data_IF_597796766777
#
_entry.id   IF_597796766777
#
_cell.length_a   1.000
_cell.length_b   1.000
_cell.length_c   1.000
_cell.angle_alpha   90.00
_cell.angle_beta   90.00
_cell.angle_gamma   90.00
#
_symmetry.space_group_name_H-M   'P 1'
#
loop_
_entity.id
_entity.type
_entity.pdbx_description
1 polymer ?
#
# COMPACT_ATOMS: atom_id res chain seq x y z
N UNK A 1 4.07 -5.34 26.02
CA UNK A 1 4.01 -5.93 25.20
C UNK A 1 6.01 -5.83 24.73
N UNK A 2 6.25 -7.00 24.95
CA UNK A 2 8.41 -7.47 24.58
C UNK A 2 8.13 -7.21 23.33
N UNK A 3 9.49 -6.27 22.69
CA UNK A 3 9.64 -6.26 21.52
C UNK A 3 10.12 -6.97 20.64
N UNK A 4 9.45 -7.69 20.00
CA UNK A 4 10.21 -8.95 18.94
C UNK A 4 10.64 -8.21 17.19
N UNK A 5 11.94 -8.22 17.19
CA UNK A 5 12.67 -7.28 16.17
C UNK A 5 12.00 -7.90 14.51
N UNK A 6 12.06 -9.23 14.97
CA UNK A 6 11.63 -9.85 13.31
C UNK A 6 10.18 -9.56 13.03
N UNK A 7 9.27 -8.79 13.88
CA UNK A 7 7.95 -8.43 14.05
C UNK A 7 7.74 -6.94 13.76
N UNK A 8 8.47 -6.54 14.40
CA UNK A 8 7.82 -5.02 14.29
C UNK A 8 8.77 -4.48 13.83
N UNK A 9 9.91 -4.56 13.34
CA UNK A 9 10.97 -3.70 12.45
C UNK A 9 10.41 -4.17 10.67
N UNK A 10 9.73 -5.19 10.17
CA UNK A 10 8.96 -4.95 9.02
C UNK A 10 7.78 -4.39 8.97
N UNK A 11 6.75 -4.47 10.41
CA UNK A 11 5.63 -3.37 10.53
C UNK A 11 6.44 -1.86 10.80
N UNK A 12 6.97 -1.68 11.27
CA UNK A 12 7.33 -0.24 11.07
C UNK A 12 7.77 0.27 9.84
N UNK A 13 8.00 -0.63 9.04
CA UNK A 13 8.78 -0.45 7.84
C UNK A 13 7.84 0.05 6.92
N UNK A 14 6.95 -1.08 6.90
CA UNK A 14 5.30 -0.57 6.07
C UNK A 14 4.65 0.10 6.48
N UNK A 15 4.27 0.17 7.99
CA UNK A 15 3.42 1.81 8.61
C UNK A 15 4.04 2.96 7.82
N UNK A 16 5.69 3.15 8.03
CA UNK A 16 6.21 4.06 7.75
C UNK A 16 5.72 4.51 5.97
N UNK A 17 6.21 3.31 5.52
CA UNK A 17 5.57 3.98 3.89
C UNK A 17 4.03 4.71 3.66
N UNK A 18 3.44 3.56 4.64
CA UNK A 18 1.62 3.36 4.14
C UNK A 18 1.84 5.30 4.46
N UNK A 19 1.82 5.77 5.89
CA UNK A 19 2.08 6.84 6.27
C UNK A 19 2.17 7.97 5.43
N UNK A 20 3.31 7.72 4.86
CA UNK A 20 3.89 9.12 4.06
C UNK A 20 3.45 9.00 2.70
N UNK A 21 2.74 7.83 2.35
CA UNK A 21 1.90 7.57 0.88
C UNK A 21 0.84 8.66 1.26
N UNK A 22 0.25 8.64 2.48
CA UNK A 22 -1.08 9.13 2.52
C UNK A 22 -1.29 10.88 2.60
N UNK A 23 -0.01 11.27 3.06
CA UNK A 23 -0.04 12.61 2.07
C UNK A 23 -0.67 12.56 1.20
N UNK A 24 -0.12 12.43 -0.11
CA UNK A 24 -0.36 12.19 -1.35
C UNK A 24 -1.81 12.03 -1.63
N UNK A 25 -2.48 11.24 -1.31
CA UNK A 25 -3.33 10.55 -1.49
C UNK A 25 -4.83 11.39 -0.31
N UNK A 26 -4.28 12.04 0.47
CA UNK A 26 -5.28 12.95 0.73
C UNK A 26 -5.27 14.42 0.77
N UNK A 27 -3.93 14.55 -0.01
CA UNK A 27 -3.87 16.29 -0.33
C UNK A 27 -4.48 16.40 -1.93
N UNK A 28 -4.94 15.68 -2.68
CA UNK A 28 -5.39 15.33 -4.09
C UNK A 28 -3.94 16.10 -4.86
N UNK A 29 -2.63 15.19 -4.38
CA UNK A 29 -1.65 15.71 -5.33
C UNK A 29 -1.55 14.98 -6.64
N UNK A 30 -1.07 15.73 -7.96
CA UNK A 30 -1.13 15.61 -9.01
C UNK A 30 -0.62 14.23 -9.57
N UNK A 31 0.13 13.60 -8.52
CA UNK A 31 0.99 11.88 -8.89
C UNK A 31 -0.53 10.91 -8.70
N UNK A 32 -1.02 11.62 -7.49
CA UNK A 32 -2.29 10.64 -7.07
C UNK A 32 -4.08 10.66 -8.15
N UNK A 33 -3.83 12.38 -8.52
CA UNK A 33 -4.53 11.97 -9.24
C UNK A 33 -4.21 11.54 -11.41
N UNK A 34 -3.36 11.33 -11.51
CA UNK A 34 -2.48 10.61 -12.65
C UNK A 34 -2.42 9.27 -12.18
N UNK A 35 -2.48 8.72 -11.13
CA UNK A 35 -2.90 6.86 -10.73
C UNK A 35 -4.17 7.01 -11.09
N UNK A 36 -5.23 7.42 -10.01
CA UNK A 36 -6.24 6.82 -9.95
C UNK A 36 -7.15 7.65 -11.75
N UNK A 37 -6.68 8.22 -12.13
CA UNK A 37 -7.38 9.31 -13.61
C UNK A 37 -6.87 8.22 -14.64
N UNK A 38 -5.83 7.72 -14.43
CA UNK A 38 -5.32 6.40 -15.26
C UNK A 38 -6.04 5.54 -15.54
N UNK A 39 -6.14 4.85 -14.35
CA UNK A 39 -7.25 3.78 -14.06
C UNK A 39 -8.34 3.72 -14.14
N UNK A 40 -9.17 5.06 -14.14
CA UNK A 40 -10.40 5.41 -14.26
C UNK A 40 -10.88 5.44 -15.84
N UNK A 41 -9.40 5.92 -16.78
CA UNK A 41 -9.80 5.83 -17.78
C UNK A 41 -9.70 4.68 -18.45
N UNK A 42 -8.82 3.58 -17.89
CA UNK A 42 -8.16 2.70 -18.79
C UNK A 42 -9.78 1.34 -18.31
N UNK A 43 -10.53 1.66 -17.17
CA UNK A 43 -11.16 0.74 -16.56
C UNK A 43 -13.23 1.24 -16.82
N UNK A 44 -13.37 2.18 -17.21
CA UNK A 44 -14.33 3.40 -17.17
C UNK A 44 -14.97 3.69 -16.23
N UNK A 45 -14.57 3.43 -15.18
CA UNK A 45 -15.29 3.36 -13.50
C UNK A 45 -14.57 4.95 -13.27
N UNK A 46 -15.55 5.97 -13.80
CA UNK A 46 -15.21 7.81 -12.94
C UNK A 46 -14.82 7.48 -11.80
N UNK A 47 -15.96 6.93 -11.13
CA UNK A 47 -15.95 7.42 -9.57
C UNK A 47 -14.19 6.78 -9.03
N UNK A 48 -13.74 5.91 -9.15
CA UNK A 48 -12.66 5.43 -9.01
C UNK A 48 -11.69 6.33 -9.37
N UNK A 49 -11.62 7.06 -10.68
CA UNK A 49 -10.31 8.31 -10.34
C UNK A 49 -10.77 9.30 -9.40
N UNK A 50 -11.63 9.33 -8.67
CA UNK A 50 -12.35 10.31 -8.10
C UNK A 50 -12.06 10.07 -6.92
N UNK A 51 -12.15 9.09 -6.05
CA UNK A 51 -12.32 8.18 -4.76
C UNK A 51 -11.12 7.02 -4.48
N UNK A 52 -10.92 6.46 -5.60
CA UNK A 52 -9.72 5.53 -5.58
C UNK A 52 -8.35 6.05 -4.62
N UNK A 53 -8.20 7.02 -4.93
CA UNK A 53 -7.28 7.52 -3.59
C UNK A 53 -7.62 7.90 -1.79
N UNK A 54 -8.93 7.85 -1.87
CA UNK A 54 -9.59 7.99 -0.58
C UNK A 54 -9.34 6.66 -0.16
N UNK A 55 -9.93 5.72 -1.35
CA UNK A 55 -10.38 4.54 -0.33
C UNK A 55 -9.12 3.74 -0.12
N UNK A 56 -8.29 3.60 -1.04
CA UNK A 56 -6.99 3.12 -0.64
C UNK A 56 -5.81 3.72 0.39
N UNK A 57 -6.08 5.11 0.64
CA UNK A 57 -5.66 5.83 2.00
C UNK A 57 -5.54 5.23 2.89
N UNK A 58 -7.55 5.04 3.16
CA UNK A 58 -7.86 4.65 4.25
C UNK A 58 -8.11 3.13 4.40
N UNK A 59 -7.36 1.95 3.41
CA UNK A 59 -7.34 1.10 3.73
C UNK A 59 -5.73 0.91 4.30
N UNK A 60 -4.99 1.46 3.48
CA UNK A 60 -3.52 1.88 3.74
C UNK A 60 -3.34 2.33 5.60
N UNK A 61 -4.33 3.42 6.17
CA UNK A 61 -4.12 3.89 7.83
C UNK A 61 -4.55 2.53 8.24
N UNK A 62 -5.85 1.98 8.26
CA UNK A 62 -5.96 0.91 8.81
C UNK A 62 -5.26 -0.34 8.71
N UNK A 63 -4.82 -0.70 7.62
CA UNK A 63 -3.45 -1.49 7.99
C UNK A 63 -2.23 -1.57 8.85
N UNK A 64 -1.94 0.26 8.56
CA UNK A 64 -0.74 0.64 8.85
C UNK A 64 -0.85 0.60 10.56
N UNK A 65 -2.15 1.23 11.57
CA UNK A 65 -2.58 1.08 13.12
C UNK A 65 -2.97 -0.54 12.97
N UNK A 66 -3.34 -1.63 12.49
CA UNK A 66 -3.37 -2.88 12.83
C UNK A 66 -2.66 -3.67 13.25
N UNK A 67 -1.44 -3.52 12.09
CA UNK A 67 -0.15 -4.26 12.80
C UNK A 67 0.64 -3.69 13.83
N UNK A 68 0.20 -2.65 15.07
CA UNK A 68 0.36 -2.63 16.03
C UNK A 68 -0.41 -3.23 16.66
N UNK A 69 -1.34 -3.69 16.80
CA UNK A 69 -2.56 -4.02 17.62
C UNK A 69 -2.48 -5.92 17.57
N UNK A 70 -3.36 -6.58 18.93
CA UNK A 70 -3.59 -7.93 18.36
C UNK A 70 -3.82 -8.27 17.71
N UNK A 71 -5.01 -7.20 16.37
CA UNK A 71 -5.38 -7.43 15.15
C UNK A 71 -4.23 -7.87 13.78
N UNK A 72 -2.60 -7.65 13.96
CA UNK A 72 -1.39 -7.66 13.44
C UNK A 72 -1.45 -8.81 12.21
N UNK A 73 -1.74 -9.76 12.45
CA UNK A 73 -2.30 -10.54 11.18
C UNK A 73 -3.44 -10.16 10.04
N UNK A 74 -4.49 -9.55 10.52
CA UNK A 74 -5.21 -8.53 9.66
C UNK A 74 -4.32 -7.55 8.75
N UNK A 75 -3.75 -6.75 9.86
CA UNK A 75 -2.79 -5.78 9.29
C UNK A 75 -1.73 -5.81 8.28
N UNK A 76 -1.17 -7.54 8.16
CA UNK A 76 -0.58 -7.78 6.93
C UNK A 76 -1.12 -8.52 6.24
N UNK A 77 -2.15 -9.08 6.12
CA UNK A 77 -3.03 -9.75 4.49
C UNK A 77 -2.93 -8.17 4.10
N UNK A 78 -3.94 -7.40 4.69
CA UNK A 78 -4.34 -5.85 4.30
C UNK A 78 -3.00 -5.37 3.60
N UNK A 79 -1.83 -5.50 4.24
CA UNK A 79 -0.83 -5.21 3.29
C UNK A 79 -0.77 -5.94 2.41
N UNK A 80 -0.26 -7.20 2.24
CA UNK A 80 -0.57 -7.88 1.28
C UNK A 80 -1.56 -7.60 -0.29
N UNK A 81 -3.08 -7.65 0.10
CA UNK A 81 -3.90 -7.31 -0.22
C UNK A 81 -3.62 -5.58 -1.48
N UNK A 82 -3.43 -4.91 -0.72
CA UNK A 82 -3.32 -3.59 -0.93
C UNK A 82 -1.98 -3.33 -2.10
N UNK A 83 -1.25 -4.21 -1.98
CA UNK A 83 -0.18 -3.60 -2.40
C UNK A 83 0.31 -4.52 -3.62
N UNK A 84 -0.80 -5.89 -3.44
CA UNK A 84 -1.23 -6.78 -4.77
C UNK A 84 -1.93 -6.24 -5.85
N UNK A 85 -2.97 -5.43 -5.17
CA UNK A 85 -3.37 -4.63 -5.71
C UNK A 85 -2.99 -3.26 -6.87
N UNK A 86 -2.13 -2.80 -6.20
CA UNK A 86 -0.76 -1.58 -7.15
C UNK A 86 0.21 -2.50 -7.72
N UNK A 87 0.70 -3.40 -7.15
CA UNK A 87 1.39 -4.40 -8.52
C UNK A 87 0.99 -4.91 -9.36
N UNK A 88 -0.53 -5.47 -9.77
CA UNK A 88 -1.28 -5.58 -10.82
C UNK A 88 -1.29 -4.27 -11.55
N UNK A 89 -2.05 -3.20 -11.28
CA UNK A 89 -2.56 -2.39 -11.96
C UNK A 89 -0.96 -1.46 -12.79
N UNK A 90 0.19 -1.47 -12.01
CA UNK A 90 1.11 -0.86 -12.42
C UNK A 90 1.62 -2.35 -13.78
N UNK A 91 1.39 -3.29 -13.49
CA UNK A 91 1.91 -4.24 -14.79
C UNK A 91 0.91 -4.84 -15.66
N UNK A 92 -0.53 -4.43 -15.94
CA UNK A 92 -1.44 -5.04 -16.55
C UNK A 92 -2.21 -4.44 -17.31
N UNK A 93 -1.96 -2.47 -16.35
CA UNK A 93 -2.45 -1.59 -17.48
C UNK A 93 -1.64 -0.48 -18.02
N UNK A 94 -2.64 0.30 -18.61
CA UNK A 94 -1.46 1.64 -19.42
C UNK A 94 -0.62 2.44 -17.84
N UNK A 95 -1.10 2.42 -16.59
CA UNK A 95 -0.17 2.75 -15.45
C UNK A 95 1.46 3.31 -15.59
N UNK A 96 1.51 1.40 -15.81
CA UNK A 96 3.02 1.29 -16.60
C UNK A 96 3.85 1.24 -14.80
N UNK A 97 4.93 1.12 -14.71
CA UNK A 97 6.52 1.20 -13.56
C UNK A 97 6.65 2.96 -13.32
N UNK A 98 7.09 3.57 -14.70
CA UNK A 98 7.49 4.82 -14.31
C UNK A 98 6.25 5.57 -13.62
N UNK A 99 6.46 6.25 -13.00
CA UNK A 99 5.82 7.25 -12.31
C UNK A 99 6.36 8.74 -12.65
N UNK A 100 5.59 9.95 -12.94
CA UNK A 100 5.76 10.77 -13.57
C UNK A 100 6.07 12.05 -11.96
N UNK A 101 6.80 12.65 -12.05
CA UNK A 101 7.06 14.24 -10.94
C UNK A 101 6.67 15.05 -11.15
N UNK A 102 5.73 15.98 -10.43
CA UNK A 102 4.93 17.01 -10.51
C UNK A 102 5.17 18.23 -10.03
N UNK A 103 5.64 19.02 -10.44
CA UNK A 103 5.93 20.43 -9.56
C UNK A 103 4.74 21.23 -9.46
N UNK A 104 4.60 22.37 -8.83
CA UNK A 104 3.29 22.71 -7.92
C UNK A 104 2.31 23.03 -8.97
N UNK A 105 2.84 23.16 -10.33
CA UNK A 105 2.12 23.86 -11.48
C UNK A 105 1.29 22.50 -12.39
N UNK A 106 1.36 21.40 -11.79
CA UNK A 106 1.36 20.26 -12.34
C UNK A 106 2.21 20.00 -13.69
N UNK A 107 2.81 20.24 -13.95
CA UNK A 107 3.51 20.15 -15.13
C UNK A 107 4.78 18.98 -14.90
N UNK A 108 5.04 17.96 -15.82
CA UNK A 108 6.04 16.95 -15.81
C UNK A 108 7.18 17.45 -15.23
N UNK A 109 8.35 17.38 -14.82
CA UNK A 109 9.16 17.62 -14.11
C UNK A 109 10.22 16.79 -14.35
N UNK A 110 9.85 14.98 -14.21
CA UNK A 110 10.75 13.84 -14.23
C UNK A 110 9.76 12.35 -14.15
N UNK A 111 10.69 11.47 -13.88
CA UNK A 111 10.02 10.16 -13.25
C UNK A 111 10.58 9.92 -12.03
N UNK A 112 10.30 8.53 -10.77
CA UNK A 112 10.93 8.49 -9.99
C UNK A 112 11.53 7.52 -10.46
N UNK A 113 11.84 6.71 -11.53
CA UNK A 113 12.76 5.86 -11.90
C UNK A 113 12.19 4.46 -11.17
N UNK A 114 10.65 4.19 -11.33
CA UNK A 114 10.32 2.85 -10.72
C UNK A 114 10.32 3.32 -9.10
N UNK A 115 10.56 3.75 -8.43
CA UNK A 115 11.08 3.78 -7.28
C UNK A 115 9.63 3.79 -6.53
N UNK A 116 8.35 4.11 -6.83
CA UNK A 116 7.16 3.26 -6.32
C UNK A 116 6.77 1.85 -6.46
N UNK A 117 6.85 1.71 -7.88
CA UNK A 117 7.04 0.19 -7.89
C UNK A 117 8.11 -0.53 -6.89
N UNK A 118 9.29 -0.42 -6.84
CA UNK A 118 10.01 -1.45 -5.91
C UNK A 118 9.75 -1.01 -4.69
N UNK A 119 9.30 -0.12 -4.00
CA UNK A 119 8.83 0.53 -2.47
C UNK A 119 7.41 -0.51 -2.12
N UNK A 120 6.82 -0.95 -3.27
CA UNK A 120 5.23 -1.74 -3.25
C UNK A 120 5.58 -2.78 -3.65
N UNK A 121 6.75 -3.51 -4.08
CA UNK A 121 7.48 -4.69 -4.27
C UNK A 121 7.51 -5.07 -2.66
N UNK A 122 8.57 -4.33 -1.84
CA UNK A 122 9.14 -4.29 -0.55
C UNK A 122 8.50 -4.82 0.45
N UNK A 123 7.14 -3.55 0.24
CA UNK A 123 6.18 -3.13 1.46
C UNK A 123 5.48 -4.89 0.97
N UNK A 124 5.22 -5.24 -0.06
CA UNK A 124 4.36 -6.69 -0.56
C UNK A 124 5.20 -7.98 0.26
N UNK A 125 6.87 -8.06 0.38
CA UNK A 125 7.17 -8.95 0.61
C UNK A 125 7.24 -9.15 2.47
N UNK A 126 7.60 -7.88 2.72
CA UNK A 126 7.69 -7.68 4.31
C UNK A 126 5.73 -8.61 4.52
N UNK A 127 4.92 -7.43 3.94
CA UNK A 127 3.35 -8.47 4.64
C UNK A 127 3.05 -9.59 4.11
N UNK A 128 3.61 -9.80 3.15
CA UNK A 128 3.74 -11.56 2.74
C UNK A 128 4.61 -12.50 4.19
N UNK A 129 5.82 -12.17 4.25
CA UNK A 129 6.62 -12.66 5.61
C UNK A 129 5.83 -12.38 6.83
N UNK A 130 5.00 -11.52 7.48
CA UNK A 130 4.29 -11.16 8.39
C UNK A 130 2.96 -11.77 8.14
N UNK A 131 2.26 -11.97 7.37
CA UNK A 131 1.18 -12.80 7.35
C UNK A 131 1.59 -14.15 7.82
N UNK A 132 2.86 -14.88 6.82
CA UNK A 132 3.00 -16.58 6.94
C UNK A 132 3.86 -17.06 8.69
N UNK A 133 4.47 -15.74 9.46
CA UNK A 133 4.64 -15.65 10.31
C UNK A 133 3.64 -15.79 11.52
N UNK A 134 2.14 -14.85 11.14
CA UNK A 134 0.99 -14.68 12.15
C UNK A 134 0.61 -16.30 12.27
N UNK A 135 0.56 -16.47 11.13
CA UNK A 135 -0.11 -17.90 10.97
C UNK A 135 0.64 -19.03 11.42
N UNK A 136 1.84 -19.40 11.51
CA UNK A 136 2.48 -20.08 11.87
C UNK A 136 2.69 -19.85 13.48
N UNK A 137 2.08 -18.65 14.10
CA UNK A 137 2.54 -18.83 15.59
C UNK A 137 0.73 -18.96 15.97
N UNK A 138 0.89 -19.84 17.00
CA UNK A 138 -0.44 -20.43 18.07
C UNK A 138 -0.91 -19.03 18.35
N UNK A 139 -0.70 -18.41 18.97
CA UNK A 139 -1.18 -17.37 19.44
C UNK A 139 -1.63 -15.87 18.65
N UNK A 140 -1.03 -16.11 17.31
CA UNK A 140 -1.40 -15.33 16.08
C UNK A 140 -2.64 -15.07 15.76
N UNK A 141 -2.98 -13.91 15.48
CA UNK A 141 -4.73 -13.61 15.01
C UNK A 141 -4.97 -14.87 13.98
N UNK A 142 -4.23 -14.80 12.61
CA UNK A 142 -4.50 -15.67 11.81
C UNK A 142 -4.54 -16.95 12.06
N UNK A 143 -3.89 -17.47 12.98
CA UNK A 143 -3.97 -19.17 13.55
C UNK A 143 -5.51 -19.30 14.10
N UNK A 144 -5.29 -18.70 14.76
CA UNK A 144 -6.61 -18.32 15.94
C UNK A 144 -8.23 -18.12 14.81
N UNK A 145 -7.79 -17.59 14.05
CA UNK A 145 -9.01 -17.10 12.88
C UNK A 145 -9.08 -18.84 11.97
N UNK A 146 -8.26 -19.66 11.74
CA UNK A 146 -8.38 -20.57 10.97
C UNK A 146 -9.12 -22.14 11.67
N UNK A 147 -8.61 -22.39 12.98
CA UNK A 147 -9.23 -23.05 13.71
C UNK A 147 -10.38 -23.20 14.03
#
# INVERSE_FOLDING_TARGET
MTFTPTKHIPAAFIAFVFIQSLFFKFTGSYETEHIFGTLATWSGLSWFGSLGGYLIGFAELIAAILLFTRWHGLGAIMTVGIMSGAIFFHLFTPLGIQMPEFNTAGDIVGYDGGLLFGMACLVWLCGAFLSVKDFKNQDGFLNNFSQ
#
